data_IF_658820097378
#
_entry.id   IF_658820097378
#
_cell.length_a   1.000
_cell.length_b   1.000
_cell.length_c   1.000
_cell.angle_alpha   90.00
_cell.angle_beta   90.00
_cell.angle_gamma   90.00
#
_symmetry.space_group_name_H-M   'P 1'
#
loop_
_entity.id
_entity.type
_entity.pdbx_description
1 polymer ?
#
# COMPACT_ATOMS: atom_id res chain seq x y z
N UNK A 1 -16.65 -5.08 1.07
CA UNK A 1 -15.16 -4.24 0.80
C UNK A 1 -13.89 -5.20 1.14
N UNK A 2 -14.19 -6.04 2.56
CA UNK A 2 -13.37 -6.79 2.20
C UNK A 2 -12.56 -7.52 1.51
N UNK A 3 -13.87 -8.41 0.53
CA UNK A 3 -13.19 -9.07 -0.25
C UNK A 3 -12.38 -8.27 -1.86
N UNK A 4 -12.77 -7.04 -1.78
CA UNK A 4 -12.49 -6.63 -2.56
C UNK A 4 -10.89 -6.36 -2.35
N UNK A 5 -11.11 -5.69 -1.20
CA UNK A 5 -9.48 -5.18 -0.61
C UNK A 5 -8.32 -6.34 -1.50
N UNK A 6 -8.64 -7.50 -0.67
CA UNK A 6 -8.08 -9.13 -0.65
C UNK A 6 -7.69 -9.19 -2.29
N UNK A 7 -8.86 -8.82 -3.10
CA UNK A 7 -8.64 -9.29 -4.58
C UNK A 7 -7.55 -8.03 -4.99
N UNK A 8 -7.75 -6.95 -4.53
CA UNK A 8 -7.10 -5.97 -5.31
C UNK A 8 -5.64 -6.35 -4.78
N UNK A 9 -5.19 -6.61 -3.43
CA UNK A 9 -4.03 -6.61 -2.87
C UNK A 9 -3.53 -8.15 -3.80
N UNK A 10 -3.89 -9.17 -3.87
CA UNK A 10 -3.83 -10.53 -5.04
C UNK A 10 -3.18 -10.00 -6.03
N UNK A 11 -3.94 -9.03 -7.02
CA UNK A 11 -3.34 -8.40 -8.50
C UNK A 11 -2.65 -7.87 -8.49
N UNK A 12 -1.80 -7.09 -7.36
CA UNK A 12 -0.38 -6.45 -6.95
C UNK A 12 0.52 -7.30 -6.88
N UNK A 13 0.40 -8.91 -6.54
CA UNK A 13 1.75 -9.70 -6.55
C UNK A 13 2.85 -9.22 -5.84
N UNK A 14 3.71 -9.72 -6.08
CA UNK A 14 5.04 -9.14 -5.37
C UNK A 14 5.13 -7.81 -5.33
N UNK A 15 4.56 -7.29 -5.19
CA UNK A 15 4.52 -5.70 -5.24
C UNK A 15 4.20 -4.86 -3.61
N UNK A 16 3.60 -5.64 -3.15
CA UNK A 16 2.78 -5.58 -1.65
C UNK A 16 3.08 -6.33 -0.95
N UNK A 17 3.16 -6.48 0.32
CA UNK A 17 3.24 -7.45 1.06
C UNK A 17 1.50 -6.76 2.12
N UNK A 18 1.57 -8.00 2.54
CA UNK A 18 -0.28 -7.95 3.30
C UNK A 18 0.01 -8.76 4.17
N UNK A 19 -0.36 -8.37 5.21
CA UNK A 19 -0.49 -8.99 7.01
C UNK A 19 -1.59 -8.61 7.42
N UNK A 20 -1.95 -9.34 8.28
CA UNK A 20 -3.01 -8.91 8.90
C UNK A 20 -3.17 -9.64 10.69
N UNK A 21 -3.59 -8.66 11.50
CA UNK A 21 -3.72 -8.68 12.45
C UNK A 21 -5.05 -8.40 13.44
N UNK A 22 -6.37 -9.53 13.44
CA UNK A 22 -7.59 -9.22 14.19
C UNK A 22 -7.97 -8.64 12.91
N UNK A 23 -8.63 -6.76 13.09
CA UNK A 23 -9.47 -6.32 12.31
C UNK A 23 -8.51 -5.20 11.74
N UNK A 24 -7.36 -5.58 11.50
CA UNK A 24 -5.84 -4.36 11.16
C UNK A 24 -5.29 -4.72 10.06
N UNK A 25 -5.96 -4.52 9.33
CA UNK A 25 -4.85 -5.31 8.03
C UNK A 25 -3.07 -4.06 7.70
N UNK A 26 -2.04 -4.57 7.39
CA UNK A 26 -0.56 -3.68 7.16
C UNK A 26 -0.51 -4.23 5.75
N UNK A 27 -0.37 -3.19 4.78
CA UNK A 27 -0.01 -3.48 3.82
C UNK A 27 1.27 -2.43 3.77
N UNK A 28 2.23 -2.88 3.35
CA UNK A 28 3.70 -2.91 2.79
C UNK A 28 4.04 -2.65 1.41
N UNK A 29 3.82 -1.50 0.45
CA UNK A 29 4.36 -1.64 -1.12
C UNK A 29 5.74 -1.20 -1.03
N UNK A 30 6.03 -2.54 -1.91
CA UNK A 30 7.33 -2.94 -2.11
C UNK A 30 7.92 -2.16 -3.24
N UNK A 31 7.95 -1.22 -3.11
CA UNK A 31 8.85 0.17 -3.78
C UNK A 31 10.05 0.34 -3.76
N UNK A 32 10.79 -0.14 -4.80
CA UNK A 32 12.47 0.17 -4.46
C UNK A 32 12.84 1.10 -5.09
N UNK A 33 12.97 1.94 -3.96
CA UNK A 33 13.82 2.88 -4.13
C UNK A 33 14.93 3.32 -5.01
N UNK A 34 15.97 2.49 -4.67
CA UNK A 34 17.45 2.47 -5.26
C UNK A 34 18.16 3.64 -4.17
N UNK A 35 19.19 3.91 -4.70
CA UNK A 35 19.70 5.22 -4.30
C UNK A 35 20.20 5.76 -5.22
N UNK A 36 20.05 6.09 -6.59
CA UNK A 36 20.46 7.03 -7.55
C UNK A 36 19.14 8.37 -7.47
N UNK A 37 19.92 9.12 -8.32
CA UNK A 37 19.13 9.87 -8.41
C UNK A 37 17.56 10.49 -8.98
N UNK A 38 17.56 9.29 -9.91
CA UNK A 38 16.45 9.34 -10.77
C UNK A 38 15.72 8.48 -9.24
N UNK A 39 15.36 8.71 -8.58
CA UNK A 39 14.48 8.46 -7.47
C UNK A 39 13.02 7.85 -8.12
N UNK A 40 12.03 9.00 -9.01
CA UNK A 40 11.22 8.90 -9.54
C UNK A 40 10.78 8.00 -10.55
N UNK A 41 11.95 7.60 -11.21
CA UNK A 41 12.09 6.03 -11.72
C UNK A 41 12.54 4.91 -11.42
N UNK A 42 12.97 5.08 -10.57
CA UNK A 42 12.84 3.77 -9.16
C UNK A 42 11.59 3.77 -8.73
N UNK A 43 10.66 4.33 -8.57
CA UNK A 43 9.03 4.70 -7.69
C UNK A 43 8.28 3.70 -8.91
N UNK A 44 9.11 3.48 -10.58
CA UNK A 44 8.28 2.70 -11.34
C UNK A 44 8.53 1.38 -11.43
N UNK A 45 9.38 0.47 -10.56
CA UNK A 45 9.60 -0.76 -10.59
C UNK A 45 8.88 -1.66 -10.20
N UNK A 46 7.06 -1.94 -9.96
CA UNK A 46 6.39 -2.39 -9.68
C UNK A 46 6.46 -3.47 -10.69
N UNK A 47 6.41 -4.63 -10.52
CA UNK A 47 6.36 -5.20 -11.59
C UNK A 47 4.43 -5.55 -12.38
N UNK A 48 3.73 -4.62 -11.56
CA UNK A 48 2.26 -4.53 -11.39
C UNK A 48 1.83 -2.84 -11.18
N UNK A 49 2.34 -2.12 -11.82
CA UNK A 49 2.38 -0.31 -10.98
C UNK A 49 0.88 -0.14 -11.90
N UNK A 50 -0.12 -0.86 -12.46
CA UNK A 50 -1.63 -0.34 -12.30
C UNK A 50 -2.20 -0.89 -11.72
N UNK A 51 -1.90 -2.27 -11.19
CA UNK A 51 -2.60 -2.74 -10.25
C UNK A 51 -2.66 -1.80 -8.79
N UNK A 52 -0.67 -1.28 -8.49
CA UNK A 52 -0.67 -0.92 -7.55
C UNK A 52 -1.41 0.38 -7.37
N UNK A 53 -1.40 1.07 -8.67
CA UNK A 53 -1.98 2.06 -8.19
C UNK A 53 -3.55 2.62 -7.99
N UNK A 54 -4.27 1.54 -8.98
CA UNK A 54 -5.65 1.39 -8.29
C UNK A 54 -5.92 0.63 -6.98
N UNK A 55 -5.28 0.02 -6.31
CA UNK A 55 -4.91 -0.36 -5.11
C UNK A 55 -5.02 1.08 -3.87
N UNK A 56 -4.15 2.03 -4.15
CA UNK A 56 -4.06 3.09 -3.76
C UNK A 56 -4.93 4.13 -3.76
N UNK A 57 -5.76 3.95 -5.12
CA UNK A 57 -6.84 4.93 -5.46
C UNK A 57 -8.13 4.65 -4.31
N UNK A 58 -8.28 3.44 -4.62
CA UNK A 58 -9.30 2.37 -4.50
C UNK A 58 -9.28 2.45 -2.47
N UNK A 59 -8.11 2.31 -1.89
CA UNK A 59 -8.29 2.37 -0.10
C UNK A 59 -8.82 4.31 -0.33
N UNK A 60 -8.15 5.19 -1.14
CA UNK A 60 -8.38 6.74 -0.70
C UNK A 60 -10.12 6.81 -0.90
N UNK A 61 -10.27 6.13 -1.86
CA UNK A 61 -11.69 6.53 -1.95
C UNK A 61 -12.84 5.87 -1.62
N UNK A 62 -12.63 4.81 -0.62
CA UNK A 62 -13.36 3.83 -0.34
C UNK A 62 -13.33 4.08 1.21
N UNK A 63 -12.36 5.05 1.58
CA UNK A 63 -12.45 4.86 3.14
C UNK A 63 -13.12 5.69 4.02
N UNK A 64 -13.59 5.33 5.37
CA UNK A 64 -14.91 6.53 6.00
C UNK A 64 -13.68 7.54 6.23
N UNK A 65 -12.88 7.41 6.89
CA UNK A 65 -11.58 8.18 6.91
C UNK A 65 -10.10 8.00 7.33
N UNK A 66 -9.16 9.00 6.80
CA UNK A 66 -8.02 9.27 6.68
C UNK A 66 -7.18 9.77 7.89
N UNK A 67 -6.15 9.16 8.27
CA UNK A 67 -4.86 9.73 9.54
C UNK A 67 -3.50 9.15 8.61
N UNK A 68 -2.86 10.37 8.88
CA UNK A 68 -1.43 10.11 8.34
C UNK A 68 -0.73 10.82 9.39
N UNK A 69 0.54 9.75 9.84
CA UNK A 69 1.44 10.22 10.47
C UNK A 69 2.43 10.01 9.88
N UNK A 70 3.52 8.60 10.72
CA UNK A 70 4.86 8.21 9.71
C UNK A 70 3.58 6.85 8.81
N UNK A 71 3.07 6.60 8.83
CA UNK A 71 2.06 6.15 7.61
C UNK A 71 0.62 6.50 7.10
N UNK A 72 -0.20 5.84 6.68
CA UNK A 72 -1.66 6.36 6.12
C UNK A 72 -2.32 5.41 6.83
N UNK A 73 -3.07 5.59 7.72
CA UNK A 73 -4.29 4.59 8.50
C UNK A 73 -5.64 4.63 7.48
N UNK A 74 -6.18 4.09 6.46
CA UNK A 74 -7.35 3.97 5.80
C UNK A 74 -8.50 3.28 7.03
N UNK A 75 -9.41 3.85 7.58
CA UNK A 75 -10.36 3.67 8.59
C UNK A 75 -11.60 3.00 8.00
N UNK A 76 -11.93 1.85 7.21
CA UNK A 76 -13.41 1.37 7.00
C UNK A 76 -14.19 0.95 8.22
N UNK A 77 -15.46 0.31 7.97
CA UNK A 77 -16.41 0.61 8.74
C UNK A 77 -16.46 -0.67 9.51
N UNK A 78 -15.60 -1.38 9.19
CA UNK A 78 -15.14 -2.83 10.39
C UNK A 78 -14.15 -3.49 10.20
N UNK A 79 -13.48 -2.47 9.26
CA UNK A 79 -11.93 -3.10 9.84
C UNK A 79 -10.63 -1.33 9.47
N UNK A 80 -9.51 -1.47 9.56
CA UNK A 80 -8.57 -0.54 9.38
C UNK A 80 -7.31 -0.68 8.38
N UNK A 81 -7.06 0.40 7.61
CA UNK A 81 -5.62 -0.27 6.82
C UNK A 81 -4.58 0.50 6.98
N UNK A 82 -3.05 0.38 7.11
CA UNK A 82 -2.06 0.69 7.65
C UNK A 82 -1.28 0.42 6.41
N UNK A 83 -0.94 1.82 5.86
CA UNK A 83 -0.12 1.38 4.27
C UNK A 83 1.43 2.06 4.87
N UNK A 84 2.29 1.41 4.78
CA UNK A 84 3.40 1.83 4.99
C UNK A 84 4.01 1.64 3.45
N UNK A 85 5.45 2.42 3.11
CA UNK A 85 5.89 2.75 1.96
C UNK A 85 7.17 2.06 2.54
N UNK A 86 7.82 0.79 1.94
CA UNK A 86 9.37 0.57 1.80
C UNK A 86 10.34 1.96 1.84
N UNK A 87 11.66 1.77 2.34
CA UNK A 87 12.35 3.03 2.62
C UNK A 87 13.70 2.42 2.32
N UNK A 88 14.72 3.09 2.19
CA UNK A 88 16.13 2.65 2.25
C UNK A 88 16.76 3.62 2.59
N UNK A 89 16.05 4.78 3.07
CA UNK A 89 17.01 5.23 4.18
C UNK A 89 17.07 5.38 5.76
N UNK A 90 16.73 4.28 5.93
CA UNK A 90 16.42 3.90 7.31
C UNK A 90 17.70 3.53 7.60
N UNK A 91 19.32 3.11 7.08
CA UNK A 91 20.32 2.95 7.60
C UNK A 91 20.92 4.09 7.18
#
# INVERSE_FOLDING_TARGET
>A
MYNKLISLIDACGNDVYFYQESNQFYITFQDFLGFTDDWEEEMRDYDNPTEVAYLENWLGNNCIKKEEDFYTIYFFKDFSVQVDYASYDIW
#
